data_IF_663495874207
#
_entry.id   IF_663495874207
#
_cell.length_a   1.000
_cell.length_b   1.000
_cell.length_c   1.000
_cell.angle_alpha   90.00
_cell.angle_beta   90.00
_cell.angle_gamma   90.00
#
_symmetry.space_group_name_H-M   'P 1'
#
loop_
_entity.id
_entity.type
_entity.pdbx_description
1 polymer ?
#
# COMPACT_ATOMS: atom_id res chain seq x y z
N UNK A 1 10.16 -9.23 9.13
CA UNK A 1 10.31 -7.96 8.96
C UNK A 1 10.26 -7.49 7.89
N UNK A 2 9.28 -6.43 7.99
CA UNK A 2 9.15 -5.84 6.51
C UNK A 2 9.01 -4.45 7.03
N UNK A 3 10.36 -3.50 7.11
CA UNK A 3 10.13 -2.22 7.26
C UNK A 3 9.27 -1.14 6.70
N UNK A 4 8.98 -1.38 5.56
CA UNK A 4 8.18 -0.84 4.65
C UNK A 4 6.77 -0.53 4.94
N UNK A 5 6.09 -1.19 5.44
CA UNK A 5 4.67 -1.24 6.02
C UNK A 5 4.77 0.23 6.95
N UNK A 6 5.67 0.05 7.70
CA UNK A 6 5.82 1.17 8.68
C UNK A 6 5.83 2.29 8.48
N UNK A 7 6.25 2.74 7.16
CA UNK A 7 6.93 4.00 7.07
C UNK A 7 5.27 4.31 6.47
N UNK A 8 4.77 3.91 5.95
CA UNK A 8 3.15 4.55 5.39
C UNK A 8 2.40 4.89 6.70
N UNK A 9 2.31 3.55 7.95
CA UNK A 9 1.56 3.97 8.96
C UNK A 9 1.76 5.03 9.75
N UNK A 10 3.12 5.05 9.72
CA UNK A 10 3.82 6.13 10.53
C UNK A 10 3.52 7.73 9.93
N UNK A 11 3.41 7.67 8.56
CA UNK A 11 2.95 9.01 7.81
C UNK A 11 1.44 9.22 7.99
N UNK A 12 0.72 8.46 8.52
CA UNK A 12 -0.61 8.41 8.16
C UNK A 12 -1.29 8.16 7.06
N UNK A 13 -0.65 7.32 6.32
CA UNK A 13 -1.01 7.01 4.43
C UNK A 13 -1.21 5.38 4.85
N UNK A 14 -2.13 5.04 4.02
CA UNK A 14 -3.01 3.86 3.61
C UNK A 14 -2.41 3.04 2.70
N UNK A 15 -2.26 1.47 2.66
CA UNK A 15 -1.90 0.96 1.41
C UNK A 15 -2.94 0.14 0.96
N UNK A 16 -3.36 0.15 -0.08
CA UNK A 16 -4.48 -0.60 -0.70
C UNK A 16 -3.87 -1.72 -1.66
N UNK A 17 -4.47 -3.35 -1.57
CA UNK A 17 -3.99 -4.21 -2.69
C UNK A 17 -5.26 -4.08 -3.34
N UNK A 18 -4.86 -4.10 -4.82
CA UNK A 18 -6.15 -4.79 -5.49
C UNK A 18 -5.98 -5.56 -6.56
N UNK A 19 -6.58 -7.09 -6.82
CA UNK A 19 -6.03 -7.77 -7.77
C UNK A 19 -6.97 -8.37 -8.61
N UNK A 20 -6.86 -8.44 -9.86
CA UNK A 20 -7.17 -8.86 -10.77
C UNK A 20 -6.73 -9.90 -11.61
N UNK A 21 -7.03 -11.27 -11.64
CA UNK A 21 -6.59 -12.53 -12.03
C UNK A 21 -6.88 -12.18 -13.35
N UNK A 22 -5.56 -12.90 -13.88
CA UNK A 22 -5.31 -12.81 -15.28
C UNK A 22 -4.32 -11.20 -15.92
N UNK A 23 -4.57 -10.22 -14.77
CA UNK A 23 -3.95 -9.16 -15.16
C UNK A 23 -3.28 -8.65 -14.41
N UNK A 24 -2.90 -8.69 -12.89
CA UNK A 24 -2.13 -8.62 -12.18
C UNK A 24 -2.58 -7.84 -10.62
N UNK A 25 -1.60 -7.41 -10.20
CA UNK A 25 -1.79 -6.75 -8.76
C UNK A 25 -1.32 -5.27 -8.59
N UNK A 26 -2.30 -4.63 -8.27
CA UNK A 26 -1.88 -3.15 -8.26
C UNK A 26 -1.81 -3.02 -6.35
N UNK A 27 -0.91 -2.02 -6.29
CA UNK A 27 -0.23 -1.89 -4.99
C UNK A 27 -0.53 -0.12 -4.86
N UNK A 28 -1.57 0.30 -3.78
CA UNK A 28 -1.91 1.95 -3.94
C UNK A 28 -1.10 2.06 -2.67
N UNK A 29 -0.81 3.44 -2.71
CA UNK A 29 -0.62 4.06 -1.54
C UNK A 29 -1.05 5.36 -1.63
N UNK A 30 -1.43 5.69 -0.55
CA UNK A 30 -2.23 6.93 -0.04
C UNK A 30 -1.78 7.28 0.80
N UNK A 31 -1.14 8.71 0.57
CA UNK A 31 -0.52 9.45 1.52
C UNK A 31 -1.32 10.23 2.13
N UNK A 32 -1.51 11.21 3.81
CA UNK A 32 -2.29 11.61 3.71
C UNK A 32 -2.25 13.37 2.91
N UNK A 33 -2.43 14.49 3.39
CA UNK A 33 -2.12 15.84 2.47
C UNK A 33 -1.63 16.79 3.85
#
# INVERSE_FOLDING_TARGET
MQPNYNIIKAHGGEIKVETKEGEGTEFIIQLPN
#
